data_IF_569153028587
#
_entry.id   IF_569153028587
#
_cell.length_a   1.000
_cell.length_b   1.000
_cell.length_c   1.000
_cell.angle_alpha   90.00
_cell.angle_beta   90.00
_cell.angle_gamma   90.00
#
_symmetry.space_group_name_H-M   'P 1'
#
loop_
_entity.id
_entity.type
_entity.pdbx_description
1 polymer ?
#
# COMPACT_ATOMS: atom_id res chain seq x y z
N UNK A 1 9.70 10.24 1.93
CA UNK A 1 9.14 9.70 0.80
C UNK A 1 10.10 8.59 -0.07
N UNK A 2 8.96 7.62 0.50
CA UNK A 2 10.09 5.84 -0.53
C UNK A 2 9.79 6.19 -1.77
N UNK A 3 11.19 5.52 -2.65
CA UNK A 3 10.81 5.06 -4.20
C UNK A 3 11.16 3.39 -4.02
N UNK A 4 10.49 2.92 -4.82
CA UNK A 4 10.82 1.07 -4.89
C UNK A 4 10.18 1.53 -6.43
N UNK A 5 11.21 0.19 -6.94
CA UNK A 5 11.03 -0.23 -8.27
C UNK A 5 10.74 -1.51 -7.80
N UNK A 6 9.56 -2.49 -8.51
CA UNK A 6 8.98 -3.52 -8.51
C UNK A 6 8.62 -4.68 -9.73
N UNK A 7 8.81 -5.69 -9.53
CA UNK A 7 8.24 -6.57 -10.82
C UNK A 7 7.64 -7.74 -10.58
N UNK A 8 6.57 -8.41 -10.80
CA UNK A 8 5.85 -9.09 -10.03
C UNK A 8 5.83 -10.36 -11.76
N UNK A 9 5.69 -11.78 -11.11
CA UNK A 9 4.82 -12.73 -12.11
C UNK A 9 3.41 -12.89 -12.10
N UNK A 10 3.10 -13.37 -12.78
CA UNK A 10 1.52 -13.70 -13.21
C UNK A 10 1.15 -14.18 -11.86
N UNK A 11 -0.41 -13.78 -11.86
CA UNK A 11 -0.65 -13.82 -10.15
C UNK A 11 -0.42 -13.22 -9.01
N UNK A 12 0.93 -12.73 -8.85
CA UNK A 12 1.77 -12.27 -7.44
C UNK A 12 0.92 -11.69 -6.88
N UNK A 13 1.44 -11.56 -5.78
CA UNK A 13 0.41 -10.69 -4.62
C UNK A 13 2.01 -10.07 -3.50
N UNK A 14 2.09 -8.73 -3.29
CA UNK A 14 2.86 -8.28 -2.16
C UNK A 14 2.60 -7.03 -2.00
N UNK A 15 3.45 -6.28 -1.27
CA UNK A 15 3.02 -4.74 -0.86
C UNK A 15 3.87 -3.89 -0.17
N UNK A 16 4.12 -2.80 -0.21
CA UNK A 16 5.11 -2.10 0.29
C UNK A 16 4.17 -0.82 1.34
N UNK A 17 4.67 -1.75 2.91
CA UNK A 17 4.18 -0.71 3.94
C UNK A 17 4.19 0.10 4.60
N UNK A 18 3.93 1.04 5.14
CA UNK A 18 4.41 2.00 5.80
C UNK A 18 4.02 2.09 7.19
N UNK A 19 4.32 2.98 8.19
CA UNK A 19 3.70 3.47 9.21
C UNK A 19 3.67 1.84 10.25
N UNK A 20 4.62 1.22 9.87
CA UNK A 20 4.37 -0.57 10.34
C UNK A 20 4.36 -0.55 11.69
N UNK A 21 3.89 -1.29 12.77
CA UNK A 21 4.44 -1.27 14.22
C UNK A 21 4.32 -2.63 14.09
N UNK A 22 5.56 -3.76 14.60
CA UNK A 22 5.50 -5.11 14.40
C UNK A 22 5.19 -5.68 16.04
N UNK A 23 4.85 -4.75 16.77
CA UNK A 23 4.42 -5.11 18.13
C UNK A 23 2.56 -5.31 18.11
N UNK A 24 2.18 -4.67 17.15
CA UNK A 24 0.47 -4.91 16.91
C UNK A 24 0.12 -6.19 16.61
N UNK A 25 0.51 -6.98 15.95
CA UNK A 25 0.47 -8.59 15.10
C UNK A 25 1.37 -9.25 15.81
N UNK A 26 1.61 -10.09 16.81
CA UNK A 26 2.17 -11.15 17.30
C UNK A 26 1.80 -12.54 16.71
N UNK A 27 0.47 -12.43 15.71
CA UNK A 27 -0.34 -13.41 15.90
C UNK A 27 0.61 -14.12 14.37
N UNK A 28 -0.08 -15.34 13.15
CA UNK A 28 0.05 -15.10 11.97
C UNK A 28 -0.55 -14.11 10.96
N UNK A 29 0.23 -13.76 9.77
CA UNK A 29 0.20 -13.20 9.02
C UNK A 29 1.05 -11.91 8.98
N UNK A 30 0.84 -10.80 8.17
CA UNK A 30 1.89 -9.79 7.77
C UNK A 30 1.10 -8.48 9.20
N UNK A 31 2.92 -8.27 9.45
CA UNK A 31 2.74 -6.51 10.69
C UNK A 31 1.58 -5.84 9.85
N UNK A 32 1.12 -4.96 10.55
CA UNK A 32 -0.05 -3.79 10.48
C UNK A 32 0.76 -2.77 10.37
N UNK A 33 0.31 -2.41 9.11
CA UNK A 33 0.79 -0.69 8.71
C UNK A 33 -0.20 -0.46 7.30
N UNK A 34 -0.21 0.63 6.92
CA UNK A 34 -0.61 1.31 5.30
C UNK A 34 0.28 0.18 4.27
N UNK A 35 -0.74 -0.09 3.33
CA UNK A 35 -0.36 -0.56 2.43
C UNK A 35 -0.12 0.06 1.17
N UNK A 36 0.95 -0.07 0.21
CA UNK A 36 0.82 0.35 -1.16
C UNK A 36 0.80 -1.01 -2.05
N UNK A 37 -0.57 -1.38 -2.54
CA UNK A 37 -0.52 -2.69 -3.23
C UNK A 37 0.18 -3.03 -4.38
N UNK A 38 0.71 -4.16 -4.30
CA UNK A 38 1.72 -4.86 -5.00
C UNK A 38 0.82 -6.28 -5.43
N UNK A 39 0.29 -6.33 -7.10
CA UNK A 39 -0.94 -7.46 -7.25
C UNK A 39 -0.77 -7.40 -8.47
N UNK A 40 -0.84 -8.61 -9.46
CA UNK A 40 -1.48 -8.89 -11.01
C UNK A 40 -3.11 -8.64 -10.56
N UNK A 41 -3.31 -7.57 -10.58
CA UNK A 41 -4.78 -7.32 -10.94
C UNK A 41 -5.79 -8.20 -12.06
N UNK A 42 -5.20 -8.74 -13.06
CA UNK A 42 -5.76 -9.38 -13.84
C UNK A 42 -5.89 -11.19 -13.65
N UNK A 43 -5.78 -11.12 -12.79
CA UNK A 43 -4.95 -13.05 -12.34
C UNK A 43 -5.14 -13.47 -10.76
N UNK A 44 -4.67 -12.16 -10.13
CA UNK A 44 -4.81 -12.70 -8.86
C UNK A 44 -6.64 -11.95 -7.90
N UNK A 45 -7.11 -13.48 -7.09
CA UNK A 45 -8.53 -13.11 -6.90
C UNK A 45 -8.54 -11.85 -5.78
N UNK A 46 -8.29 -11.81 -5.24
CA UNK A 46 -8.35 -10.38 -4.45
C UNK A 46 -8.20 -9.38 -4.94
N UNK A 47 -8.03 -9.19 -6.54
CA UNK A 47 -8.36 -8.35 -6.96
C UNK A 47 -9.76 -7.46 -7.80
N UNK A 48 -10.65 -9.06 -7.41
CA UNK A 48 -12.19 -8.81 -7.28
C UNK A 48 -12.47 -8.96 -5.92
N UNK A 49 -11.96 -8.92 -4.61
CA UNK A 49 -12.47 -8.90 -3.28
C UNK A 49 -12.15 -7.08 -3.04
N UNK A 50 -13.16 -6.97 -1.92
CA UNK A 50 -12.98 -5.64 -1.34
C UNK A 50 -14.07 -4.39 -2.19
N UNK A 51 -14.02 -3.11 -2.12
CA UNK A 51 -15.30 -2.22 -2.41
C UNK A 51 -14.48 -1.41 -3.86
N UNK A 52 -15.08 -1.67 -4.54
CA UNK A 52 -14.60 -0.19 -5.54
C UNK A 52 -13.24 -0.63 -5.83
N UNK A 53 -12.47 -2.00 -6.13
CA UNK A 53 -11.51 -1.91 -6.87
C UNK A 53 -10.22 -1.86 -5.32
N UNK A 54 -10.96 -1.64 -4.34
CA UNK A 54 -9.70 -1.05 -3.09
C UNK A 54 -8.49 -2.75 -3.01
N UNK A 55 -8.52 -3.32 -3.18
CA UNK A 55 -7.44 -4.29 -3.25
C UNK A 55 -6.36 -4.56 -4.51
N UNK A 56 -6.66 -3.85 -5.32
CA UNK A 56 -5.87 -3.53 -6.40
C UNK A 56 -4.81 -2.68 -7.05
N UNK A 57 -3.71 -2.65 -7.38
CA UNK A 57 -2.48 -2.47 -7.33
C UNK A 57 -2.42 -1.12 -7.22
N UNK A 58 -1.18 -0.70 -6.30
CA UNK A 58 -1.34 0.75 -6.07
C UNK A 58 -2.39 1.42 -5.55
N UNK A 59 -3.54 0.72 -4.94
CA UNK A 59 -4.68 1.22 -3.76
C UNK A 59 -4.12 0.95 -2.43
N UNK A 60 -4.35 1.95 -1.50
CA UNK A 60 -4.21 1.83 -0.33
C UNK A 60 -4.91 0.73 -0.07
N UNK A 61 -4.28 -0.09 0.41
CA UNK A 61 -5.32 -2.04 0.90
C UNK A 61 -6.02 -1.77 1.64
N UNK A 62 -7.51 -2.24 0.91
CA UNK A 62 -9.04 -2.35 1.59
C UNK A 62 -9.64 -1.24 2.03
N UNK A 63 -8.56 -0.08 1.70
CA UNK A 63 -9.24 1.56 2.32
C UNK A 63 -9.57 2.26 0.71
N UNK A 64 -8.60 2.68 -0.38
CA UNK A 64 -8.79 4.00 -1.01
C UNK A 64 -8.82 3.13 -2.42
N UNK A 65 -9.52 3.11 -3.25
CA UNK A 65 -9.08 2.96 -4.69
C UNK A 65 -8.00 2.95 -5.26
N UNK A 66 -7.26 2.42 -5.79
CA UNK A 66 -6.37 3.36 -7.32
C UNK A 66 -7.20 3.09 -8.65
N UNK A 67 -6.65 4.43 -9.30
CA UNK A 67 -7.75 4.39 -10.50
C UNK A 67 -7.90 3.48 -11.48
N UNK A 68 -8.70 2.67 -12.24
CA UNK A 68 -8.82 2.16 -13.28
C UNK A 68 -7.48 2.19 -14.23
N UNK A 69 -7.39 3.19 -14.66
CA UNK A 69 -6.35 3.53 -15.93
C UNK A 69 -4.89 3.84 -15.11
N UNK A 70 -4.26 3.15 -14.20
CA UNK A 70 -3.12 3.26 -13.86
C UNK A 70 -2.07 3.39 -14.44
N UNK A 71 -0.63 3.63 -14.80
CA UNK A 71 0.36 3.36 -15.86
C UNK A 71 1.15 2.27 -15.52
N UNK A 72 0.02 1.04 -14.88
CA UNK A 72 1.46 -0.16 -15.00
C UNK A 72 1.36 -0.74 -16.17
N UNK A 73 3.11 -1.55 -16.29
CA UNK A 73 3.81 -2.11 -17.47
C UNK A 73 3.78 -3.49 -17.12
N UNK A 74 2.83 -4.35 -17.15
CA UNK A 74 3.44 -6.16 -17.06
C UNK A 74 4.54 -6.57 -17.49
N UNK A 75 4.86 -7.66 -16.67
CA UNK A 75 6.21 -7.94 -17.22
C UNK A 75 7.34 -7.21 -17.33
N UNK A 76 7.62 -5.85 -17.09
CA UNK A 76 8.59 -4.69 -16.82
C UNK A 76 8.45 -4.61 -15.34
N UNK A 77 9.66 -3.57 -14.89
CA UNK A 77 9.71 -3.07 -13.41
C UNK A 77 9.06 -1.84 -13.37
N UNK A 78 8.91 -1.73 -12.14
CA UNK A 78 7.23 -0.18 -12.33
C UNK A 78 7.84 0.24 -10.82
N UNK A 79 8.18 1.31 -10.95
CA UNK A 79 8.05 2.33 -9.71
C UNK A 79 6.66 2.63 -9.16
N UNK A 80 7.02 2.14 -8.07
CA UNK A 80 5.70 3.04 -6.68
C UNK A 80 6.66 4.11 -5.74
N UNK A 81 5.90 5.29 -5.42
CA UNK A 81 6.33 5.88 -4.80
C UNK A 81 5.85 6.35 -3.49
N UNK A 82 5.84 6.28 -2.43
CA UNK A 82 4.83 6.53 -1.27
C UNK A 82 5.33 8.26 -0.85
N UNK A 83 4.57 9.25 -0.69
CA UNK A 83 5.14 10.27 0.10
C UNK A 83 3.98 10.57 1.27
N UNK A 84 4.74 10.63 2.35
CA UNK A 84 4.51 11.18 3.57
C UNK A 84 4.80 12.31 3.87
N UNK A 85 3.91 13.25 3.99
CA UNK A 85 4.25 15.37 4.85
C UNK A 85 3.05 15.27 5.93
N UNK A 86 3.37 15.18 7.26
CA UNK A 86 2.25 15.07 8.32
C UNK A 86 1.66 13.82 8.31
N UNK A 87 0.20 14.33 8.51
CA UNK A 87 -1.04 13.59 7.83
C UNK A 87 -0.85 13.62 6.40
N UNK A 88 -0.45 14.12 5.25
CA UNK A 88 -0.78 14.27 4.12
C UNK A 88 0.24 12.91 3.47
N UNK A 89 -1.02 12.11 2.14
CA UNK A 89 -0.04 10.81 1.79
C UNK A 89 -0.43 11.02 0.46
N UNK A 90 0.23 10.49 -0.48
CA UNK A 90 0.64 10.17 -1.79
C UNK A 90 0.61 9.11 -2.30
N UNK A 91 -0.09 8.54 -3.03
CA UNK A 91 0.93 7.25 -3.62
C UNK A 91 1.01 7.40 -5.69
N UNK A 92 2.07 7.74 -5.52
CA UNK A 92 2.42 7.07 -7.30
C UNK A 92 2.45 5.75 -8.01
N UNK A 93 2.56 6.07 -9.17
CA UNK A 93 2.74 5.07 -9.86
C UNK A 93 3.50 5.44 -11.57
N UNK A 94 4.35 4.69 -11.53
CA UNK A 94 5.29 5.01 -12.79
C UNK A 94 5.27 6.61 -13.41
N UNK A 95 5.59 7.34 -11.92
CA UNK A 95 5.34 8.75 -11.94
C UNK A 95 4.06 9.60 -11.91
N UNK A 96 2.86 9.06 -12.13
CA UNK A 96 1.85 9.68 -12.06
C UNK A 96 1.26 9.32 -10.78
N UNK A 97 0.73 10.76 -9.95
CA UNK A 97 -0.31 10.32 -8.75
C UNK A 97 -1.12 9.54 -8.99
N UNK A 98 -1.88 8.67 -8.11
CA UNK A 98 -2.79 7.62 -8.38
C UNK A 98 -3.77 7.93 -6.81
N UNK A 99 -3.66 8.00 -5.99
CA UNK A 99 -4.03 7.97 -4.53
C UNK A 99 -3.42 9.33 -3.98
N UNK A 100 -4.41 10.25 -3.33
CA UNK A 100 -4.32 11.53 -1.78
C UNK A 100 -5.00 11.36 -1.24
N UNK A 101 -4.70 11.44 0.13
CA UNK A 101 -5.83 11.68 1.07
C UNK A 101 -4.36 12.10 2.32
N UNK A 102 -5.72 12.58 3.67
CA UNK A 102 -5.34 13.15 4.76
C UNK A 102 -5.63 12.08 5.52
N UNK A 103 -4.93 11.63 6.71
CA UNK A 103 -4.64 10.96 8.01
C UNK A 103 -5.32 11.94 9.11
N UNK A 104 -5.43 11.19 9.95
CA UNK A 104 -5.74 11.73 11.22
C UNK A 104 -6.68 12.73 11.58
N UNK A 105 -8.25 12.46 10.65
CA UNK A 105 -9.21 13.40 10.71
C UNK A 105 -9.98 12.54 10.97
N UNK A 106 -11.61 13.06 11.02
CA UNK A 106 -12.40 12.06 11.03
C UNK A 106 -12.90 11.54 9.53
N UNK A 107 -12.52 12.18 8.59
CA UNK A 107 -13.12 11.11 7.34
C UNK A 107 -11.88 9.91 7.05
N UNK A 108 -10.88 9.91 7.85
CA UNK A 108 -10.02 8.88 7.85
C UNK A 108 -10.43 7.63 8.47
N UNK A 109 -10.74 8.30 10.19
CA UNK A 109 -11.20 7.21 11.24
C UNK A 109 -12.71 6.67 10.86
N UNK A 110 -13.79 7.17 9.91
CA UNK A 110 -14.65 6.60 9.44
C UNK A 110 -13.94 5.44 8.24
N UNK A 111 -13.22 5.83 7.60
CA UNK A 111 -13.07 4.94 6.13
C UNK A 111 -12.54 3.71 7.34
N UNK A 112 -11.34 3.80 8.52
CA UNK A 112 -10.70 2.81 8.77
C UNK A 112 -12.12 1.93 9.66
N UNK A 113 -12.93 2.62 9.77
CA UNK A 113 -13.94 1.69 10.66
C UNK A 113 -14.53 0.92 10.29
N UNK A 114 -14.75 1.19 8.29
CA UNK A 114 -15.71 0.45 7.79
C UNK A 114 -14.63 -0.85 7.06
N UNK A 115 -13.09 -0.45 7.26
CA UNK A 115 -12.51 -1.52 6.72
C UNK A 115 -12.25 -2.85 7.64
N UNK A 116 -10.88 -3.45 6.89
CA UNK A 116 -10.18 -4.80 7.71
C UNK A 116 -9.21 -4.31 8.70
N UNK A 117 -9.13 -3.07 8.98
CA UNK A 117 -8.49 -2.42 10.01
C UNK A 117 -8.84 -1.99 11.10
N UNK A 118 -10.72 -1.98 11.57
CA UNK A 118 -11.45 -1.39 12.48
C UNK A 118 -10.92 -1.50 13.62
N UNK A 119 -10.28 -2.52 13.63
CA UNK A 119 -9.87 -3.69 15.32
C UNK A 119 -8.67 -3.06 15.69
N UNK A 120 -8.32 -2.35 14.92
CA UNK A 120 -6.53 -1.61 15.08
C UNK A 120 -6.85 -0.19 15.87
N UNK A 121 -6.83 -0.38 17.22
CA UNK A 121 -6.90 1.36 17.58
C UNK A 121 -5.94 2.21 16.96
N UNK A 122 -6.24 3.08 16.68
CA UNK A 122 -5.84 4.46 15.56
C UNK A 122 -4.92 3.79 14.55
N UNK A 123 -5.14 3.32 13.99
CA UNK A 123 -4.63 2.81 12.94
C UNK A 123 -3.82 3.50 11.94
N UNK A 124 -2.51 3.49 11.32
CA UNK A 124 -1.86 4.53 10.07
C UNK A 124 -2.11 5.89 10.98
N UNK A 125 -2.02 6.34 12.18
CA UNK A 125 -2.00 7.30 12.14
C UNK A 125 -1.00 7.93 13.41
N UNK A 126 -0.20 7.06 13.54
CA UNK A 126 1.10 7.17 13.96
C UNK A 126 1.96 8.30 13.47
N UNK A 127 2.91 8.72 13.66
CA UNK A 127 3.62 9.65 13.11
C UNK A 127 5.27 9.17 12.62
N UNK A 128 5.98 8.28 12.97
CA UNK A 128 6.49 7.34 12.73
C UNK A 128 6.40 5.76 12.65
N UNK A 129 6.97 4.90 11.95
CA UNK A 129 7.14 3.56 11.95
C UNK A 129 7.56 2.55 10.48
N UNK A 130 7.74 1.52 10.76
CA UNK A 130 8.89 0.71 9.86
C UNK A 130 8.09 0.59 8.65
N UNK A 131 9.26 0.76 7.57
CA UNK A 131 8.68 0.57 6.16
C UNK A 131 8.71 -1.32 6.02
N UNK A 132 8.34 -2.08 5.13
CA UNK A 132 8.32 -3.24 5.27
C UNK A 132 7.34 -3.73 3.57
N UNK A 133 8.53 -5.04 3.11
CA UNK A 133 8.66 -4.97 1.77
C UNK A 133 7.57 -6.34 2.49
N UNK A 134 6.43 -6.61 1.78
CA UNK A 134 5.67 -8.17 1.92
C UNK A 134 6.07 -9.21 1.49
N UNK A 135 6.22 -10.23 2.02
CA UNK A 135 6.27 -12.06 1.22
C UNK A 135 4.82 -12.21 1.76
N UNK A 136 3.88 -12.52 0.33
CA UNK A 136 2.59 -13.39 0.65
C UNK A 136 3.41 -14.43 -0.34
N UNK A 137 4.21 -15.55 -0.31
CA UNK A 137 3.91 -16.42 -1.08
C UNK A 137 4.11 -16.26 -2.19
N UNK A 138 4.18 -15.75 -2.83
CA UNK A 138 4.40 -14.94 -4.32
C UNK A 138 5.72 -14.28 -5.04
N UNK A 139 5.93 -14.95 -6.21
CA UNK A 139 7.78 -14.08 -6.58
C UNK A 139 7.67 -13.17 -7.04
N UNK A 140 8.09 -12.12 -6.32
CA UNK A 140 8.24 -10.03 -6.88
C UNK A 140 9.88 -10.19 -6.09
N UNK A 141 10.03 -9.10 -6.91
CA UNK A 141 11.44 -8.38 -7.42
C UNK A 141 11.39 -6.96 -7.03
N UNK A 142 12.44 -6.33 -6.27
CA UNK A 142 12.47 -5.25 -5.48
C UNK A 142 13.32 -5.13 -6.08
N UNK A 143 13.85 -3.46 -6.21
CA UNK A 143 15.43 -2.60 -6.89
C UNK A 143 15.35 -1.42 -6.30
N UNK A 144 16.25 -0.71 -6.52
CA UNK A 144 16.28 1.16 -6.54
C UNK A 144 15.31 1.30 -5.36
N UNK A 145 15.48 1.09 -4.16
CA UNK A 145 15.06 0.93 -3.12
C UNK A 145 15.53 2.65 -2.46
N UNK A 146 14.70 3.73 -2.34
CA UNK A 146 15.66 4.93 -2.28
C UNK A 146 14.67 5.33 -1.22
N UNK A 147 14.91 6.35 -0.14
CA UNK A 147 14.60 7.09 1.01
C UNK A 147 14.89 8.53 0.84
N UNK A 148 13.88 9.24 0.99
CA UNK A 148 14.41 10.65 0.85
C UNK A 148 13.65 11.22 2.35
N UNK A 149 13.94 11.69 3.67
CA UNK A 149 13.42 12.02 4.90
C UNK A 149 13.10 13.92 4.39
N UNK A 150 11.92 13.73 4.53
CA UNK A 150 11.28 15.42 4.37
C UNK A 150 11.16 16.23 5.64
N UNK A 151 11.40 17.39 5.82
CA UNK A 151 10.68 18.49 6.23
C UNK A 151 9.42 18.68 6.98
#
# INVERSE_FOLDING_TARGET
MLKVDFKITEGANSGVKYFVDTNLNKGQGSAIGCEFQILDDNKHPDAKLGVAGNRTLGSLYDLIPAPQNKPFRSGFFNTAMVVVKGNHVEHWLNGVKIIEYERNNQMWQALVNYSKYKDWPNFGNAEEGLLLLQDHGDEVWFQNIKIKILD
#
